data_IF_511460674193
#
_entry.id   IF_511460674193
#
_cell.length_a   1.000
_cell.length_b   1.000
_cell.length_c   1.000
_cell.angle_alpha   90.00
_cell.angle_beta   90.00
_cell.angle_gamma   90.00
#
_symmetry.space_group_name_H-M   'P 1'
#
loop_
_entity.id
_entity.type
_entity.pdbx_description
1 polymer ?
#
# COMPACT_ATOMS: atom_id res chain seq x y z
N UNK A 1 -33.12 2.19 -17.33
CA UNK A 1 -31.83 1.32 -17.92
C UNK A 1 -30.90 2.39 -16.84
N UNK A 2 -30.62 1.07 -15.83
CA UNK A 2 -29.32 2.02 -14.72
C UNK A 2 -28.40 1.54 -14.84
N UNK A 3 -27.29 3.04 -14.81
CA UNK A 3 -26.29 3.27 -15.75
C UNK A 3 -25.66 3.33 -14.04
N UNK A 4 -25.37 2.24 -13.22
CA UNK A 4 -24.59 2.41 -12.33
C UNK A 4 -23.51 3.60 -11.99
N UNK A 5 -23.48 4.98 -11.82
CA UNK A 5 -22.81 5.83 -11.67
C UNK A 5 -21.78 5.64 -10.53
N UNK A 6 -20.55 5.01 -10.97
CA UNK A 6 -19.42 5.05 -10.07
C UNK A 6 -19.25 6.84 -9.27
N UNK A 7 -19.37 6.68 -7.94
CA UNK A 7 -19.11 7.58 -6.97
C UNK A 7 -17.63 8.83 -7.92
N UNK A 8 -18.34 9.78 -8.25
CA UNK A 8 -17.47 10.84 -8.90
C UNK A 8 -16.54 10.94 -8.22
N UNK A 9 -16.03 11.13 -7.04
CA UNK A 9 -14.69 11.23 -5.93
C UNK A 9 -14.67 9.92 -5.70
N UNK A 10 -13.79 9.38 -6.82
CA UNK A 10 -12.94 8.06 -6.26
C UNK A 10 -11.97 8.29 -5.58
N UNK A 11 -11.48 7.92 -4.24
CA UNK A 11 -10.17 8.45 -3.48
C UNK A 11 -8.72 8.63 -4.19
N UNK A 12 -8.12 9.59 -3.82
CA UNK A 12 -6.70 9.46 -4.86
C UNK A 12 -5.89 7.93 -5.17
N UNK A 13 -5.35 7.76 -3.98
CA UNK A 13 -4.54 6.63 -4.24
C UNK A 13 -5.31 5.44 -5.44
N UNK A 14 -6.42 5.18 -4.99
CA UNK A 14 -7.33 4.00 -6.05
C UNK A 14 -7.60 4.82 -6.63
N UNK A 15 -7.47 5.84 -7.28
CA UNK A 15 -7.51 6.62 -9.24
C UNK A 15 -6.52 6.04 -9.76
N UNK A 16 -5.23 5.72 -8.80
CA UNK A 16 -3.87 5.23 -9.53
C UNK A 16 -3.67 3.40 -9.56
N UNK A 17 -3.77 2.96 -8.27
CA UNK A 17 -3.96 1.62 -8.29
C UNK A 17 -5.20 1.32 -8.16
N UNK A 18 -5.04 0.18 -8.90
CA UNK A 18 -7.12 -0.27 -9.38
C UNK A 18 -7.34 -1.34 -7.95
N UNK A 19 -6.93 -0.47 -6.95
CA UNK A 19 -7.45 -1.22 -5.71
C UNK A 19 -9.16 -0.78 -4.83
N UNK A 20 -9.47 -1.28 -4.25
CA UNK A 20 -10.31 -1.37 -3.45
C UNK A 20 -10.31 -1.16 -1.90
N UNK A 21 -11.27 -0.34 -0.87
CA UNK A 21 -11.01 -0.19 0.83
C UNK A 21 -10.96 -1.76 1.15
N UNK A 22 -9.73 -2.38 1.88
CA UNK A 22 -9.69 -3.37 2.38
C UNK A 22 -8.55 -4.45 1.59
N UNK A 23 -7.80 -3.77 1.09
CA UNK A 23 -7.01 -4.50 -0.08
C UNK A 23 -5.64 -3.86 -0.10
N UNK A 24 -4.64 -4.65 -0.06
CA UNK A 24 -3.07 -4.21 -0.02
C UNK A 24 -2.52 -3.50 -0.69
N UNK A 25 -1.88 -2.50 -0.59
CA UNK A 25 -0.91 -1.56 -1.10
C UNK A 25 0.65 -1.57 -0.54
N UNK A 26 1.18 -2.47 -1.31
CA UNK A 26 2.72 -2.57 -0.92
C UNK A 26 3.76 -0.71 -1.60
N UNK A 27 4.52 -0.29 -0.75
CA UNK A 27 5.24 0.69 -0.62
C UNK A 27 6.15 0.70 -0.70
N UNK A 28 7.16 0.82 -1.34
CA UNK A 28 8.23 0.80 -1.55
C UNK A 28 9.15 2.41 -1.53
N UNK A 29 9.79 2.81 -0.72
CA UNK A 29 10.54 3.99 0.09
C UNK A 29 10.12 4.91 0.87
N UNK A 30 9.25 3.91 1.54
CA UNK A 30 8.25 4.68 2.71
C UNK A 30 9.31 5.96 3.93
N UNK A 31 10.43 5.66 4.06
CA UNK A 31 11.06 6.19 4.64
C UNK A 31 11.43 7.71 4.13
N UNK A 32 10.92 8.11 3.15
CA UNK A 32 11.24 9.58 2.17
C UNK A 32 9.93 10.41 1.90
N UNK A 33 9.94 11.27 1.67
CA UNK A 33 8.77 12.54 1.95
C UNK A 33 7.97 12.12 0.71
N UNK A 34 7.94 11.21 -0.29
CA UNK A 34 6.66 10.97 -0.27
C UNK A 34 6.16 9.49 -0.49
N UNK A 35 6.54 8.50 -0.05
CA UNK A 35 6.64 7.30 0.78
C UNK A 35 5.77 7.18 1.99
N UNK A 36 6.28 8.81 2.92
CA UNK A 36 5.54 8.78 4.02
C UNK A 36 3.98 8.80 4.36
N UNK A 37 3.75 10.59 2.78
CA UNK A 37 2.95 10.88 2.49
C UNK A 37 2.08 9.61 1.52
N UNK A 38 2.32 8.78 1.03
CA UNK A 38 1.42 7.92 0.06
C UNK A 38 1.02 6.79 1.20
N UNK A 39 1.40 6.47 2.36
CA UNK A 39 1.36 5.61 3.79
C UNK A 39 0.07 5.94 4.26
N UNK A 40 0.27 7.74 4.37
CA UNK A 40 -1.30 8.24 5.48
C UNK A 40 -2.19 8.22 4.37
N UNK A 41 -1.90 8.68 3.22
CA UNK A 41 -3.28 9.00 2.42
C UNK A 41 -3.71 7.03 2.51
N UNK A 42 -2.79 6.16 1.80
CA UNK A 42 -3.83 4.86 1.55
C UNK A 42 -4.24 4.29 2.79
N UNK A 43 -3.41 4.54 3.79
CA UNK A 43 -4.49 4.87 5.38
C UNK A 43 -5.73 4.95 5.46
N UNK A 44 -6.11 6.38 5.23
CA UNK A 44 -7.05 7.06 4.88
C UNK A 44 -8.35 6.35 3.99
N UNK A 45 -7.45 5.94 2.85
CA UNK A 45 -8.83 5.48 2.05
C UNK A 45 -9.01 3.81 2.69
N UNK A 46 -8.39 3.24 3.62
CA UNK A 46 -8.99 1.95 4.24
C UNK A 46 -8.32 1.01 3.67
N UNK A 47 -7.10 1.03 2.77
CA UNK A 47 -6.13 -0.04 2.99
C UNK A 47 -5.00 -0.54 3.39
N UNK A 48 -4.88 -1.57 3.52
CA UNK A 48 -3.59 -2.27 3.77
C UNK A 48 -2.09 -2.04 3.76
N UNK A 49 -1.34 -1.01 4.26
CA UNK A 49 -0.26 -1.27 3.52
C UNK A 49 0.96 -1.64 4.37
N UNK A 50 1.55 -2.60 3.10
CA UNK A 50 2.98 -2.99 3.50
C UNK A 50 4.02 -2.21 3.53
N UNK A 51 4.70 -1.44 3.62
CA UNK A 51 5.94 -0.74 3.33
C UNK A 51 7.21 -0.94 3.87
N UNK A 52 8.52 -0.97 2.86
CA UNK A 52 9.56 -0.95 3.58
C UNK A 52 10.58 0.21 3.71
N UNK A 53 11.44 0.36 4.97
CA UNK A 53 11.98 1.20 5.41
C UNK A 53 13.54 1.25 5.79
N UNK A 54 14.13 2.01 6.07
CA UNK A 54 15.61 1.73 6.84
C UNK A 54 14.94 1.99 7.53
N UNK A 55 16.08 0.78 9.13
CA UNK A 55 15.82 0.50 10.27
C UNK A 55 15.68 2.03 10.80
N UNK A 56 16.21 2.62 11.01
CA UNK A 56 16.08 4.22 11.02
C UNK A 56 14.73 5.29 11.46
N UNK A 57 14.12 4.92 9.79
CA UNK A 57 12.74 5.17 9.40
C UNK A 57 11.35 4.04 9.57
N UNK A 58 12.18 2.83 10.44
CA UNK A 58 10.85 2.32 10.88
C UNK A 58 9.79 2.67 11.83
N UNK A 59 9.97 3.23 12.91
CA UNK A 59 8.99 3.68 13.79
C UNK A 59 8.17 4.99 13.53
N UNK A 60 9.12 5.74 12.28
CA UNK A 60 8.14 6.55 11.83
C UNK A 60 7.04 6.12 10.70
N UNK A 61 7.71 5.60 9.96
CA UNK A 61 6.65 4.71 9.15
C UNK A 61 4.93 3.94 9.91
N UNK A 62 6.10 3.29 10.81
CA UNK A 62 4.52 2.65 11.66
C UNK A 62 3.58 3.57 12.16
N UNK A 63 4.14 4.45 12.93
CA UNK A 63 3.70 6.12 13.35
C UNK A 63 2.31 6.53 12.22
N UNK A 64 3.08 6.63 10.90
CA UNK A 64 2.59 6.98 9.74
C UNK A 64 1.21 6.08 9.45
N UNK A 65 1.43 4.81 9.83
CA UNK A 65 0.39 4.26 9.72
C UNK A 65 0.21 2.52 9.05
N UNK A 66 1.83 2.50 8.46
CA UNK A 66 1.63 1.19 7.89
C UNK A 66 1.53 -0.18 8.64
N UNK A 67 0.68 -0.71 8.29
CA UNK A 67 0.21 -2.06 9.09
C UNK A 67 1.53 -3.18 9.57
N UNK A 68 2.51 -3.23 8.16
CA UNK A 68 3.88 -3.79 8.06
C UNK A 68 5.23 -3.14 8.18
N UNK A 69 6.23 -3.20 8.45
CA UNK A 69 7.38 -2.30 7.82
C UNK A 69 8.38 -3.69 7.54
N UNK A 70 9.11 -3.85 6.50
CA UNK A 70 10.31 -4.74 5.92
C UNK A 70 11.18 -3.86 5.62
N UNK A 71 12.51 -4.48 5.99
CA UNK A 71 13.72 -3.76 6.05
C UNK A 71 13.61 -3.65 4.85
N UNK A 72 14.24 -2.32 4.11
CA UNK A 72 14.28 -1.68 2.73
C UNK A 72 15.06 -2.90 1.64
N UNK A 73 14.17 -2.82 0.28
CA UNK A 73 14.26 -3.59 -0.37
C UNK A 73 13.91 -5.10 -0.67
N UNK A 74 12.70 -5.73 0.43
CA UNK A 74 12.31 -6.52 0.85
C UNK A 74 11.30 -6.94 0.39
N UNK A 75 10.25 -5.63 -0.05
CA UNK A 75 8.74 -5.87 -0.42
C UNK A 75 8.89 -6.64 -1.84
N UNK A 76 9.90 -6.59 -2.75
CA UNK A 76 9.68 -7.56 -4.03
C UNK A 76 9.97 -9.01 -3.35
N UNK A 77 10.95 -9.52 -2.94
CA UNK A 77 11.50 -10.73 -2.45
C UNK A 77 10.11 -11.45 -1.93
N UNK A 78 9.35 -10.76 -0.63
CA UNK A 78 8.37 -11.36 0.11
C UNK A 78 7.16 -11.84 -1.42
N UNK A 79 6.56 -10.69 -2.22
CA UNK A 79 5.89 -10.86 -2.96
C UNK A 79 6.19 -11.97 -4.05
N UNK A 80 7.35 -12.11 -4.29
CA UNK A 80 7.35 -13.30 -5.56
C UNK A 80 7.20 -14.87 -4.96
N UNK A 81 7.44 -14.71 -3.38
CA UNK A 81 7.43 -15.78 -3.32
C UNK A 81 5.54 -15.92 -2.90
N UNK A 82 4.75 -14.91 -2.37
CA UNK A 82 3.78 -15.24 -2.54
C UNK A 82 2.44 -15.24 -3.41
N UNK A 83 3.23 -14.55 -4.97
CA UNK A 83 2.59 -14.83 -6.27
C UNK A 83 3.01 -16.08 -6.88
N UNK A 84 4.24 -16.59 -6.69
CA UNK A 84 4.46 -18.09 -7.21
C UNK A 84 3.98 -19.23 -6.87
N UNK A 85 2.85 -18.79 -5.68
CA UNK A 85 2.15 -19.63 -4.58
C UNK A 85 0.62 -19.77 -4.89
N UNK A 86 0.40 -18.16 -5.88
CA UNK A 86 -1.13 -18.55 -6.89
C UNK A 86 -1.34 -18.50 -8.22
N UNK A 87 -0.38 -19.05 -8.52
CA UNK A 87 -0.36 -20.40 -10.43
C UNK A 87 -1.20 -21.48 -9.86
N UNK A 88 -2.12 -21.43 -9.52
CA UNK A 88 -2.84 -22.48 -9.62
C UNK A 88 -4.97 -22.51 -9.78
N UNK A 89 -5.48 -22.10 -10.78
CA UNK A 89 -7.01 -21.81 -10.40
C UNK A 89 -7.04 -20.96 -11.79
#
# INVERSE_FOLDING_TARGET
MYVPHEPQTRPLITRFVNLKAGQTLAVTGAGGAYGEYIVQLAKTEGLQVIADASDKDRELVLSLGADIVLPRKKIAKVFANVFQAGSMD
#
